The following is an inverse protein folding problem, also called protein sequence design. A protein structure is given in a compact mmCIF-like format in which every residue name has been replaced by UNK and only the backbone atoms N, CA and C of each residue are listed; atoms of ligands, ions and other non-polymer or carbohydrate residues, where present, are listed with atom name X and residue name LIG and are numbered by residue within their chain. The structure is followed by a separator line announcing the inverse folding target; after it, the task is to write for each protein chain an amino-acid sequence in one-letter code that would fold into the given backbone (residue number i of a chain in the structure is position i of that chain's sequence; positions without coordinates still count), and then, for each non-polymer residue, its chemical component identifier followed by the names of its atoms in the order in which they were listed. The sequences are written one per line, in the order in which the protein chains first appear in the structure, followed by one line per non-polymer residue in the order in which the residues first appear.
data_IF_859773925119
#
_entry.id   IF_859773925119
#
_cell.length_a   1.000
_cell.length_b   1.000
_cell.length_c   1.000
_cell.angle_alpha   90.00
_cell.angle_beta   90.00
_cell.angle_gamma   90.00
#
_symmetry.space_group_name_H-M   'P 1'
#
loop_
_entity.id
_entity.type
_entity.pdbx_description
1 polymer ?
#
# COMPACT_ATOMS: atom_id res chain seq x y z
N UNK A 1 28.57 61.73 -15.23
CA UNK A 1 27.33 60.91 -14.66
C UNK A 1 26.56 59.90 -15.53
N UNK A 2 27.62 59.06 -15.52
CA UNK A 2 27.08 58.02 -17.16
C UNK A 2 26.70 56.28 -16.27
N UNK A 3 27.11 56.79 -14.85
CA UNK A 3 26.91 55.03 -13.96
C UNK A 3 25.81 54.30 -13.52
N UNK A 4 24.48 55.05 -13.38
CA UNK A 4 23.52 54.54 -12.57
C UNK A 4 22.68 53.67 -13.50
N UNK A 5 22.44 54.26 -15.03
CA UNK A 5 22.07 53.08 -16.01
C UNK A 5 22.10 51.90 -16.38
N UNK A 6 23.76 51.57 -16.35
CA UNK A 6 24.42 50.47 -16.69
C UNK A 6 24.08 49.08 -15.63
N UNK A 7 23.34 49.68 -14.14
CA UNK A 7 23.54 48.66 -13.54
C UNK A 7 22.23 47.72 -13.14
N UNK A 8 21.16 48.67 -13.48
CA UNK A 8 19.73 48.41 -13.49
C UNK A 8 19.28 48.12 -14.81
N UNK A 9 20.07 47.38 -15.43
CA UNK A 9 19.44 46.16 -16.90
C UNK A 9 20.58 45.25 -16.62
N UNK A 10 21.40 44.77 -15.93
CA UNK A 10 22.32 43.39 -15.86
C UNK A 10 22.01 42.59 -14.67
N UNK A 11 21.37 43.78 -13.35
CA UNK A 11 20.82 43.08 -12.07
C UNK A 11 19.35 42.43 -12.29
N UNK A 12 18.44 42.85 -13.82
CA UNK A 12 17.36 42.71 -13.69
C UNK A 12 16.64 41.49 -14.93
N UNK A 13 17.93 40.84 -15.16
CA UNK A 13 18.14 40.21 -16.29
C UNK A 13 19.12 38.45 -15.79
N UNK A 14 19.58 38.65 -14.69
CA UNK A 14 20.26 37.41 -14.54
C UNK A 14 19.94 37.64 -12.94
N UNK A 15 18.94 38.03 -12.05
CA UNK A 15 18.00 37.66 -10.62
C UNK A 15 16.70 36.93 -11.31
N UNK A 16 16.42 37.20 -12.50
CA UNK A 16 15.34 36.17 -13.05
C UNK A 16 15.26 34.77 -13.60
N UNK A 17 16.73 33.59 -13.90
CA UNK A 17 16.74 33.52 -14.08
C UNK A 17 17.30 32.08 -13.53
N UNK A 18 17.93 32.84 -11.91
CA UNK A 18 17.89 31.98 -10.66
C UNK A 18 16.99 31.25 -9.92
N UNK A 19 15.58 31.84 -10.33
CA UNK A 19 14.22 32.00 -9.87
C UNK A 19 13.40 30.22 -10.32
N UNK A 20 13.81 30.02 -11.60
CA UNK A 20 12.92 29.47 -12.16
C UNK A 20 13.65 27.58 -12.13
N UNK A 21 14.34 27.61 -11.38
CA UNK A 21 14.77 26.45 -10.84
C UNK A 21 14.52 25.80 -10.14
N UNK A 22 13.59 26.30 -8.96
CA UNK A 22 12.88 25.62 -7.86
C UNK A 22 11.35 25.42 -7.66
N UNK A 23 11.02 24.99 -9.56
CA UNK A 23 9.41 24.44 -9.44
C UNK A 23 9.02 23.06 -10.41
N UNK A 24 9.96 22.21 -10.17
CA UNK A 24 9.78 21.14 -11.44
C UNK A 24 10.35 19.85 -10.16
N UNK A 25 10.44 19.88 -8.85
CA UNK A 25 10.08 18.53 -7.97
C UNK A 25 9.45 18.66 -6.70
N UNK A 26 8.16 18.97 -7.15
CA UNK A 26 6.96 18.84 -6.53
C UNK A 26 7.10 17.28 -6.27
N UNK A 27 8.14 16.44 -5.61
CA UNK A 27 7.14 15.03 -4.55
C UNK A 27 5.68 15.00 -5.03
N UNK A 28 5.13 14.27 -5.78
CA UNK A 28 3.35 14.76 -5.85
C UNK A 28 2.90 14.43 -4.35
N UNK A 29 2.73 15.72 -3.52
CA UNK A 29 1.59 15.93 -2.76
C UNK A 29 0.29 15.51 -3.73
N UNK A 30 0.22 13.86 -3.33
CA UNK A 30 -1.11 13.21 -3.35
C UNK A 30 -1.64 13.32 -2.36
N UNK A 31 -2.70 14.64 -2.49
CA UNK A 31 -3.51 14.73 -1.38
C UNK A 31 -4.24 13.25 -1.41
N UNK A 32 -4.20 12.06 -1.18
CA UNK A 32 -4.40 10.53 -1.18
C UNK A 32 -5.49 10.86 -0.42
N UNK A 33 -6.74 11.28 -1.36
CA UNK A 33 -8.29 10.48 -1.24
C UNK A 33 -8.36 9.34 -0.99
N UNK A 34 -8.12 8.61 0.59
CA UNK A 34 -7.57 7.48 0.99
C UNK A 34 -8.12 6.53 -0.68
N UNK A 35 -7.36 5.94 -0.67
CA UNK A 35 -7.35 5.00 -2.24
C UNK A 35 -8.28 3.83 -1.78
N UNK A 36 -9.56 3.89 -1.71
CA UNK A 36 -10.14 2.45 -1.64
C UNK A 36 -9.64 1.50 -2.51
N UNK A 37 -9.00 0.43 -1.95
CA UNK A 37 -8.31 -0.20 -2.76
C UNK A 37 -9.96 -1.27 -2.74
N UNK A 38 -10.37 -1.33 -4.37
CA UNK A 38 -11.55 -1.68 -4.38
C UNK A 38 -11.83 -3.20 -4.20
N UNK A 39 -12.64 -3.84 -3.25
CA UNK A 39 -13.00 -5.40 -3.15
C UNK A 39 -13.05 -5.86 -4.31
N UNK A 40 -12.49 -7.46 -4.32
CA UNK A 40 -12.53 -8.41 -5.39
C UNK A 40 -13.99 -9.04 -5.60
N UNK A 41 -14.18 -8.74 -6.67
CA UNK A 41 -15.35 -9.49 -7.60
C UNK A 41 -15.14 -11.21 -6.84
N UNK A 42 -16.33 -11.25 -6.20
CA UNK A 42 -16.38 -12.83 -5.62
C UNK A 42 -16.26 -14.25 -6.39
N UNK A 43 -16.75 -14.09 -8.11
CA UNK A 43 -16.89 -15.05 -9.26
C UNK A 43 -15.65 -14.60 -9.96
N UNK A 44 -14.52 -15.12 -9.47
CA UNK A 44 -13.56 -14.57 -10.84
C UNK A 44 -13.12 -15.77 -11.03
N UNK A 45 -12.72 -15.82 -12.33
CA UNK A 45 -11.34 -16.75 -12.71
C UNK A 45 -10.41 -17.28 -11.88
N UNK A 46 -9.70 -18.23 -10.69
CA UNK A 46 -8.21 -18.20 -10.76
C UNK A 46 -7.07 -17.29 -10.93
N UNK A 47 -6.71 -16.58 -10.44
CA UNK A 47 -5.99 -15.20 -10.41
C UNK A 47 -4.44 -15.53 -9.93
N UNK A 48 -3.60 -14.72 -10.96
CA UNK A 48 -1.85 -14.44 -10.89
C UNK A 48 -1.73 -14.86 -9.25
N UNK A 49 -0.67 -15.89 -8.98
CA UNK A 49 0.19 -15.49 -7.41
C UNK A 49 0.21 -14.05 -7.53
N UNK A 50 1.27 -13.69 -8.44
CA UNK A 50 2.33 -12.44 -8.57
C UNK A 50 1.04 -11.77 -7.99
N UNK A 51 -0.31 -11.16 -8.62
CA UNK A 51 -1.52 -10.19 -8.65
C UNK A 51 -1.96 -9.97 -7.29
N UNK A 52 -1.81 -11.28 -6.90
CA UNK A 52 -2.54 -11.37 -5.44
C UNK A 52 -1.76 -11.12 -4.54
N UNK A 53 -0.42 -11.11 -4.58
CA UNK A 53 0.52 -10.94 -3.65
C UNK A 53 0.78 -9.57 -4.07
N UNK A 54 0.83 -9.26 -4.97
CA UNK A 54 0.86 -7.48 -4.81
C UNK A 54 -0.10 -6.62 -4.16
N UNK A 55 -1.55 -7.42 -4.17
CA UNK A 55 -3.01 -6.69 -3.90
C UNK A 55 -2.42 -7.01 -2.50
N UNK A 56 -2.01 -8.10 -1.83
CA UNK A 56 -2.45 -7.55 -0.29
C UNK A 56 -1.46 -7.40 0.49
N UNK A 57 -0.18 -7.25 -0.26
CA UNK A 57 0.77 -5.99 0.26
C UNK A 57 0.62 -5.04 0.29
N UNK A 58 0.07 -4.31 -1.10
CA UNK A 58 -1.00 -2.90 -0.65
C UNK A 58 -1.65 -2.50 -0.07
N UNK A 59 -3.06 -3.26 0.44
CA UNK A 59 -3.60 -3.74 0.98
C UNK A 59 -3.21 -3.62 2.67
N UNK A 60 -2.18 -4.11 2.93
CA UNK A 60 -1.40 -4.63 4.37
C UNK A 60 -0.82 -3.04 4.59
N UNK A 61 -0.56 -2.54 3.76
CA UNK A 61 0.53 -0.44 3.63
C UNK A 61 -1.05 -0.02 4.18
N UNK A 62 -1.82 0.12 3.09
CA UNK A 62 -2.92 0.50 3.11
C UNK A 62 -3.86 0.85 4.91
N UNK A 63 -3.59 -0.93 5.66
CA UNK A 63 -4.43 -1.08 6.93
C UNK A 63 -3.31 -0.87 7.88
N UNK A 64 -2.21 -0.76 7.66
CA UNK A 64 -0.68 -0.39 8.51
C UNK A 64 -1.42 0.97 8.77
N UNK A 65 -1.32 2.23 7.83
CA UNK A 65 -1.34 3.32 7.51
C UNK A 65 -2.86 3.86 8.05
N UNK A 66 -4.36 3.42 7.97
CA UNK A 66 -5.28 3.56 8.75
C UNK A 66 -5.19 3.30 10.13
N UNK A 67 -4.51 2.15 10.79
CA UNK A 67 -4.19 1.93 12.16
C UNK A 67 -3.34 2.96 12.81
N UNK A 68 -2.62 3.30 11.93
CA UNK A 68 -1.54 4.57 12.71
C UNK A 68 -2.41 5.70 12.68
N UNK A 69 -3.44 6.21 11.87
CA UNK A 69 -4.07 7.42 11.37
C UNK A 69 -5.33 7.13 12.36
N UNK A 70 -5.72 6.06 13.34
CA UNK A 70 -6.65 5.36 14.13
C UNK A 70 -8.30 5.44 13.12
N UNK A 71 -7.91 5.55 11.48
CA UNK A 71 -8.91 5.64 10.42
C UNK A 71 -9.57 3.76 10.45
N UNK A 72 -10.92 3.98 11.59
CA UNK A 72 -11.25 2.32 12.18
C UNK A 72 -11.93 2.17 10.67
N UNK A 73 -13.00 2.89 9.71
CA UNK A 73 -13.58 2.33 8.46
C UNK A 73 -12.42 1.58 7.54
N UNK A 74 -11.16 3.11 7.23
CA UNK A 74 -10.62 2.28 6.27
C UNK A 74 -9.90 0.87 6.94
N UNK A 75 -9.52 1.17 8.21
CA UNK A 75 -9.09 -0.36 8.26
C UNK A 75 -9.64 -1.28 8.22
N UNK A 76 -11.15 -1.60 8.46
CA UNK A 76 -12.27 -2.56 8.19
C UNK A 76 -12.01 -3.10 6.44
N UNK A 77 -12.36 -1.74 5.83
CA UNK A 77 -12.18 -2.07 4.28
C UNK A 77 -11.00 -2.71 3.87
N UNK A 78 -9.59 -2.20 4.47
CA UNK A 78 -8.82 -2.99 4.26
C UNK A 78 -8.70 -4.79 4.58
N UNK A 79 -8.81 -4.74 5.81
CA UNK A 79 -9.22 -6.04 6.07
C UNK A 79 -9.79 -6.57 5.49
N UNK A 80 -11.14 -6.45 5.21
CA UNK A 80 -11.96 -7.05 3.93
C UNK A 80 -11.33 -7.36 2.95
N UNK A 81 -10.63 -6.58 2.33
CA UNK A 81 -10.01 -6.74 1.01
C UNK A 81 -8.93 -7.47 1.25
N UNK A 82 -7.75 -7.72 2.07
CA UNK A 82 -7.24 -9.09 2.55
C UNK A 82 -8.13 -10.29 2.57
N UNK A 83 -8.53 -10.41 3.97
CA UNK A 83 -9.88 -11.56 3.53
C UNK A 83 -10.21 -12.15 2.13
N UNK A 84 -10.58 -11.43 1.58
CA UNK A 84 -11.08 -11.68 0.16
C UNK A 84 -9.78 -12.02 -0.26
N UNK A 85 -8.71 -11.30 -0.35
CA UNK A 85 -7.23 -11.77 -1.55
C UNK A 85 -6.50 -12.95 -1.14
N UNK A 86 -7.21 -13.21 0.24
CA UNK A 86 -6.38 -14.15 0.90
C UNK A 86 -6.67 -15.42 0.87
N UNK A 87 -7.88 -15.33 0.82
CA UNK A 87 -9.07 -16.33 0.30
C UNK A 87 -8.38 -17.07 -1.05
N UNK A 88 -8.72 -16.35 -2.01
CA UNK A 88 -8.28 -16.50 -3.53
C UNK A 88 -6.40 -16.88 -3.67
N UNK A 89 -5.87 -16.78 -2.72
CA UNK A 89 -4.09 -16.96 -2.88
C UNK A 89 -4.44 -18.35 -2.65
N UNK A 90 -4.71 -19.50 -2.12
CA UNK A 90 -5.00 -20.91 -1.89
C UNK A 90 -5.17 -21.50 -3.48
N UNK A 91 -6.22 -20.76 -4.19
CA UNK A 91 -6.50 -21.69 -5.27
C UNK A 91 -5.74 -20.27 -7.02
N UNK A 92 -4.32 -19.81 -6.44
CA UNK A 92 -3.69 -19.10 -7.38
C UNK A 92 -3.29 -19.72 -8.13
N UNK A 93 -3.52 -19.18 -9.46
CA UNK A 93 -2.42 -19.42 -10.85
C UNK A 93 -1.25 -19.06 -10.78
N UNK A 94 -0.57 -20.06 -11.75
CA UNK A 94 1.01 -19.73 -11.92
C UNK A 94 1.81 -19.62 -10.97
N UNK A 95 1.51 -20.22 -9.68
CA UNK A 95 2.42 -20.03 -8.50
C UNK A 95 3.67 -21.14 -8.71
N UNK A 96 4.58 -19.97 -8.48
CA UNK A 96 6.21 -20.59 -9.01
C UNK A 96 6.17 -21.49 -7.99
N UNK A 97 7.07 -23.02 -8.81
CA UNK A 97 7.39 -23.93 -7.78
C UNK A 97 7.60 -23.99 -6.11
N UNK A 98 9.24 -23.16 -6.80
CA UNK A 98 9.51 -22.91 -4.91
C UNK A 98 9.19 -22.14 -4.10
N UNK A 99 7.39 -21.47 -4.41
CA UNK A 99 7.15 -20.96 -3.51
C UNK A 99 5.58 -21.74 -3.05
N UNK A 100 5.34 -22.65 -4.25
CA UNK A 100 4.05 -23.46 -3.64
C UNK A 100 4.01 -24.36 -2.31
N UNK A 101 5.27 -24.47 -1.51
CA UNK A 101 5.06 -24.83 -0.31
C UNK A 101 5.08 -24.10 0.99
N UNK A 102 5.41 -22.96 0.35
CA UNK A 102 5.19 -21.51 1.18
C UNK A 102 3.99 -21.38 1.33
N UNK A 103 2.85 -21.33 0.08
CA UNK A 103 2.01 -20.93 -0.16
C UNK A 103 0.85 -21.59 0.35
N UNK A 104 1.36 -23.09 0.53
CA UNK A 104 0.06 -23.95 0.76
C UNK A 104 0.17 -24.03 2.85
N UNK A 105 1.44 -23.48 2.99
CA UNK A 105 1.04 -23.33 4.34
C UNK A 105 0.95 -22.00 5.17
N UNK A 106 1.38 -20.69 4.68
CA UNK A 106 0.96 -19.86 4.86
C UNK A 106 -0.68 -19.15 4.30
N UNK A 107 -1.11 -19.73 3.21
CA UNK A 107 -2.32 -19.03 2.88
C UNK A 107 -3.69 -18.97 4.01
N UNK A 108 -3.47 -20.21 4.16
CA UNK A 108 -4.60 -20.70 4.85
C UNK A 108 -4.65 -19.79 6.57
N UNK A 109 -3.48 -19.93 7.24
CA UNK A 109 -3.10 -18.94 8.18
C UNK A 109 -3.45 -17.52 7.77
N UNK A 110 -3.41 -16.50 6.44
CA UNK A 110 -3.35 -15.44 5.90
C UNK A 110 -4.29 -15.11 6.20
N UNK A 111 -5.42 -16.13 5.61
CA UNK A 111 -7.01 -15.92 5.82
C UNK A 111 -7.59 -16.13 7.43
N UNK A 112 -6.93 -17.28 7.58
CA UNK A 112 -7.89 -16.69 9.11
C UNK A 112 -7.39 -15.52 9.84
N UNK A 113 -6.21 -15.34 9.77
CA UNK A 113 -5.43 -13.78 10.86
C UNK A 113 -6.28 -12.20 9.65
N UNK A 114 -6.51 -12.29 8.37
CA UNK A 114 -7.45 -11.09 7.51
C UNK A 114 -8.67 -11.16 8.30
N UNK A 115 -9.02 -12.21 8.61
CA UNK A 115 -10.89 -12.29 9.18
C UNK A 115 -10.84 -11.88 10.48
N UNK A 116 -9.33 -12.33 11.64
CA UNK A 116 -9.08 -11.91 12.91
C UNK A 116 -9.43 -10.40 12.79
N UNK A 117 -8.07 -9.87 11.68
CA UNK A 117 -8.27 -8.57 11.51
C UNK A 117 -9.43 -7.80 11.23
N UNK A 118 -10.31 -8.32 10.66
CA UNK A 118 -11.99 -7.28 10.39
C UNK A 118 -12.56 -7.65 11.48
N UNK A 119 -12.72 -9.06 12.51
CA UNK A 119 -13.03 -8.69 13.57
C UNK A 119 -12.77 -7.62 14.44
N UNK A 120 -11.41 -7.76 14.77
CA UNK A 120 -10.59 -6.76 15.44
C UNK A 120 -10.68 -5.38 15.36
N UNK A 121 -10.86 -4.87 14.07
CA UNK A 121 -10.87 -3.43 13.57
C UNK A 121 -12.46 -3.41 13.95
N UNK A 122 -13.37 -3.75 13.62
CA UNK A 122 -14.57 -3.68 13.80
C UNK A 122 -15.03 -3.43 15.43
N UNK A 123 -14.33 -4.02 16.07
CA UNK A 123 -14.45 -3.95 17.68
C UNK A 123 -13.54 -2.79 17.97
N UNK A 124 -13.18 -2.39 17.29
CA UNK A 124 -11.71 -1.32 17.68
C UNK A 124 -10.87 -2.24 19.01
N UNK A 125 -10.56 -3.25 19.26
CA UNK A 125 -9.67 -3.95 19.58
C UNK A 125 -8.14 -3.52 19.28
N UNK A 126 -7.47 -2.69 19.50
CA UNK A 126 -5.94 -2.06 19.62
C UNK A 126 -5.20 -3.13 19.65
N UNK A 127 -5.15 -4.05 20.75
CA UNK A 127 -4.25 -4.89 21.09
C UNK A 127 -4.32 -6.35 19.91
N UNK A 128 -5.81 -6.57 19.75
CA UNK A 128 -6.00 -7.30 18.44
C UNK A 128 -5.15 -7.53 17.51
N UNK A 129 -5.60 -6.41 16.88
CA UNK A 129 -5.50 -5.04 16.07
C UNK A 129 -3.63 -5.56 15.46
N UNK A 130 -3.06 -4.54 16.64
CA UNK A 130 -1.72 -4.54 16.04
C UNK A 130 -1.11 -6.02 16.24
N UNK A 131 -1.44 -6.74 17.02
CA UNK A 131 -0.79 -8.24 17.14
C UNK A 131 -0.81 -9.18 15.49
N UNK A 132 -1.79 -9.06 15.33
CA UNK A 132 -2.59 -9.35 13.91
C UNK A 132 -1.83 -8.97 12.84
N UNK A 133 -1.94 -7.99 12.33
CA UNK A 133 -1.29 -6.78 11.63
C UNK A 133 0.11 -7.05 11.15
N UNK A 134 0.84 -6.98 12.94
CA UNK A 134 2.14 -7.80 12.80
C UNK A 134 2.21 -9.10 12.12
N UNK A 135 1.64 -9.84 12.42
CA UNK A 135 1.60 -11.47 12.46
C UNK A 135 1.77 -11.16 10.58
N UNK A 136 0.20 -10.89 9.75
CA UNK A 136 0.21 -10.94 8.49
C UNK A 136 1.23 -9.97 7.72
N UNK A 137 2.01 -9.11 8.16
CA UNK A 137 2.87 -9.10 7.23
C UNK A 137 4.25 -9.77 7.36
N UNK A 138 4.36 -10.07 8.49
CA UNK A 138 5.34 -11.46 8.36
C UNK A 138 5.19 -12.78 7.99
N UNK A 139 3.95 -13.17 7.64
CA UNK A 139 3.39 -13.94 6.77
C UNK A 139 3.49 -13.85 5.04
N UNK A 140 2.81 -12.16 4.56
CA UNK A 140 3.42 -11.62 3.63
C UNK A 140 4.90 -11.33 2.94
N UNK A 141 5.64 -11.37 3.93
CA UNK A 141 6.85 -11.27 3.53
C UNK A 141 7.59 -12.17 3.34
N UNK A 142 7.39 -13.67 3.69
CA UNK A 142 7.59 -14.61 3.43
C UNK A 142 7.22 -15.61 2.84
N UNK A 143 5.70 -15.22 1.85
CA UNK A 143 5.65 -15.18 0.67
C UNK A 143 6.20 -14.39 -0.73
N UNK A 144 7.14 -15.01 -1.24
CA UNK A 144 8.20 -14.06 -2.11
C UNK A 144 7.63 -14.69 -3.33
N UNK A 145 7.97 -12.99 -4.13
CA UNK A 145 8.14 -13.18 -5.39
C UNK A 145 9.54 -14.04 -5.97
N UNK A 146 9.71 -14.88 -6.91
CA UNK A 146 10.93 -15.26 -7.01
C UNK A 146 11.04 -15.48 -8.66
N UNK A 147 11.88 -13.78 -8.49
CA UNK A 147 12.15 -13.39 -10.59
C UNK A 147 12.86 -14.27 -10.94
#
# INVERSE_FOLDING_TARGET
MKQTKKILNHLSCRILQVGFFLSIVGCAATTADHTTIAPLPENGSSRPYAELLVRIRSQATVATECYYTNDWDGLQMAAKGMAQTSSLLNNASDVPVAAKESLSKIAPDLALESNLLLQAAKNRDEKTVNTTLQKILQQIRQLRLIQ
#
